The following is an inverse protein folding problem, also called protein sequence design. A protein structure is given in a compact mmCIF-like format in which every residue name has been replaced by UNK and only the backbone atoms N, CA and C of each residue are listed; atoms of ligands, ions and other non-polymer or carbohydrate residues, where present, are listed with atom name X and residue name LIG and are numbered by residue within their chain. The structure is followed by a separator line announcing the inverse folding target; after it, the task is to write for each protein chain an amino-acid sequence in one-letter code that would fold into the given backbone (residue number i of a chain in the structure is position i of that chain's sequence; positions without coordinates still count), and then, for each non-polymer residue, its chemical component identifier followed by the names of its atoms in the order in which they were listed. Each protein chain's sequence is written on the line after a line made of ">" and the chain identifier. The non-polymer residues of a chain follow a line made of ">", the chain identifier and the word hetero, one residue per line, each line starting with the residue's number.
data_IF_441474026103
#
_entry.id   IF_441474026103
#
_cell.length_a   1.000
_cell.length_b   1.000
_cell.length_c   1.000
_cell.angle_alpha   90.00
_cell.angle_beta   90.00
_cell.angle_gamma   90.00
#
_symmetry.space_group_name_H-M   'P 1'
#
loop_
_entity.id
_entity.type
_entity.pdbx_description
1 polymer ?
#
# COMPACT_ATOMS: atom_id res chain seq x y z
N UNK A 1 -53.45 -60.12 2.99
CA UNK A 1 -53.69 -58.34 3.42
C UNK A 1 -54.25 -58.41 5.21
N UNK A 2 -53.32 -57.68 5.60
CA UNK A 2 -53.12 -56.13 5.91
C UNK A 2 -51.68 -56.10 6.23
N UNK A 3 -50.41 -55.52 5.64
CA UNK A 3 -49.38 -55.22 6.69
C UNK A 3 -49.02 -53.84 5.58
N UNK A 4 -49.55 -53.21 4.80
CA UNK A 4 -48.36 -52.49 4.20
C UNK A 4 -49.59 -51.27 4.00
N UNK A 5 -49.88 -50.73 5.20
CA UNK A 5 -50.48 -49.33 5.83
C UNK A 5 -49.85 -48.24 6.91
N UNK A 6 -49.12 -48.80 7.94
CA UNK A 6 -48.67 -48.84 8.81
C UNK A 6 -47.44 -47.50 8.60
N UNK A 7 -46.97 -48.12 7.66
CA UNK A 7 -45.51 -47.16 7.26
C UNK A 7 -45.33 -46.24 6.80
N UNK A 8 -46.42 -45.63 6.13
CA UNK A 8 -46.32 -44.10 5.75
C UNK A 8 -46.98 -42.76 6.69
N UNK A 9 -46.81 -43.38 7.75
CA UNK A 9 -47.67 -42.17 8.76
C UNK A 9 -46.42 -41.55 9.65
N UNK A 10 -45.55 -42.16 9.66
CA UNK A 10 -44.22 -42.51 10.64
C UNK A 10 -42.99 -41.25 9.97
N UNK A 11 -43.29 -40.68 8.58
CA UNK A 11 -42.21 -40.05 8.05
C UNK A 11 -42.74 -38.89 7.78
N UNK A 12 -43.85 -38.01 8.25
CA UNK A 12 -44.76 -37.01 8.12
C UNK A 12 -44.61 -36.08 9.49
N UNK A 13 -43.94 -36.36 10.60
CA UNK A 13 -43.46 -35.98 11.33
C UNK A 13 -42.35 -35.26 12.27
N UNK A 14 -41.00 -35.84 10.98
CA UNK A 14 -39.86 -35.36 11.78
C UNK A 14 -39.43 -34.18 10.90
N UNK A 15 -39.69 -33.34 9.92
CA UNK A 15 -39.27 -32.19 9.13
C UNK A 15 -39.58 -31.02 9.28
N UNK A 16 -40.14 -30.52 10.95
CA UNK A 16 -40.40 -29.30 11.03
C UNK A 16 -39.45 -28.77 11.92
N UNK A 17 -38.62 -29.43 12.73
CA UNK A 17 -37.31 -29.04 13.10
C UNK A 17 -36.06 -29.13 13.27
N UNK A 18 -35.86 -28.70 11.45
CA UNK A 18 -34.38 -28.52 10.97
C UNK A 18 -34.42 -27.18 11.37
N UNK A 19 -33.34 -26.59 11.96
CA UNK A 19 -32.56 -25.31 12.38
C UNK A 19 -32.98 -24.97 11.21
N UNK A 20 -33.49 -23.69 10.46
CA UNK A 20 -32.64 -22.98 9.54
C UNK A 20 -31.12 -22.31 9.79
N UNK A 21 -30.72 -23.29 8.99
CA UNK A 21 -29.39 -22.28 9.46
C UNK A 21 -29.12 -21.08 9.28
N UNK A 22 -28.86 -20.67 10.20
CA UNK A 22 -28.51 -19.00 10.18
C UNK A 22 -27.76 -19.28 9.36
N UNK A 23 -27.65 -17.78 8.00
CA UNK A 23 -26.50 -17.47 7.10
C UNK A 23 -26.47 -16.71 8.08
N UNK A 24 -25.49 -17.15 8.81
CA UNK A 24 -24.13 -15.72 9.84
C UNK A 24 -24.03 -14.98 9.36
N UNK A 25 -24.90 -13.50 9.44
CA UNK A 25 -24.17 -12.35 8.52
C UNK A 25 -22.40 -12.37 9.38
N UNK A 26 -21.62 -13.05 8.49
CA UNK A 26 -20.12 -12.64 8.47
C UNK A 26 -19.89 -11.68 9.37
N UNK A 27 -19.48 -11.78 10.37
CA UNK A 27 -19.66 -10.31 10.82
C UNK A 27 -18.87 -9.28 9.56
N UNK A 28 -18.55 -8.12 8.93
CA UNK A 28 -17.87 -7.75 7.87
C UNK A 28 -16.66 -7.74 7.88
N UNK A 29 -15.86 -8.09 8.04
CA UNK A 29 -14.37 -8.35 8.36
C UNK A 29 -13.88 -6.88 7.74
N UNK A 30 -13.63 -6.11 9.03
CA UNK A 30 -13.10 -5.30 9.13
C UNK A 30 -11.27 -4.80 8.67
N UNK A 31 -10.61 -4.81 7.24
CA UNK A 31 -9.47 -4.55 6.97
C UNK A 31 -8.43 -3.70 7.67
N UNK A 32 -7.61 -4.07 7.88
CA UNK A 32 -6.75 -2.80 8.68
C UNK A 32 -5.42 -2.24 7.67
N UNK A 33 -5.37 -1.25 7.77
CA UNK A 33 -4.41 -0.65 6.99
C UNK A 33 -3.36 0.10 7.52
N UNK A 34 -2.11 0.06 7.74
CA UNK A 34 -0.93 0.71 8.43
C UNK A 34 -0.39 1.76 7.09
N UNK A 35 -0.69 2.73 7.53
CA UNK A 35 0.06 4.13 6.93
C UNK A 35 1.21 4.62 7.67
N UNK A 36 2.32 4.43 6.59
CA UNK A 36 3.63 4.70 7.17
C UNK A 36 3.92 5.83 6.42
N UNK A 37 4.61 6.70 6.85
CA UNK A 37 5.27 7.53 6.01
C UNK A 37 6.52 8.91 7.14
N UNK A 38 7.06 9.81 6.35
CA UNK A 38 7.92 10.25 6.56
C UNK A 38 7.34 11.88 7.03
N UNK A 39 5.84 11.92 7.34
CA UNK A 39 5.35 13.14 7.92
C UNK A 39 3.69 13.02 7.00
N UNK A 40 2.90 13.75 7.34
CA UNK A 40 1.58 14.02 6.78
C UNK A 40 1.68 14.18 5.49
N UNK A 41 0.66 13.32 4.98
CA UNK A 41 0.72 13.71 3.82
C UNK A 41 -0.76 13.86 3.28
N UNK A 42 -1.40 14.68 3.33
CA UNK A 42 -3.37 14.81 3.43
C UNK A 42 -3.68 14.75 2.18
N UNK A 43 -3.16 15.39 1.09
CA UNK A 43 -3.19 14.95 -0.43
C UNK A 43 -3.23 13.33 -0.86
N UNK A 44 -2.66 12.93 -0.28
CA UNK A 44 -2.17 10.83 -0.79
C UNK A 44 -3.15 10.60 0.03
N UNK A 45 -3.20 10.25 1.40
CA UNK A 45 -4.45 9.86 1.83
C UNK A 45 -5.87 10.09 1.59
N UNK A 46 -6.21 11.73 0.93
CA UNK A 46 -7.62 11.70 0.53
C UNK A 46 -7.56 10.86 -0.45
N UNK A 47 -6.85 11.06 -1.54
CA UNK A 47 -6.28 10.17 -2.30
C UNK A 47 -6.84 8.62 -2.51
N UNK A 48 -6.15 8.12 -1.43
CA UNK A 48 -5.99 7.00 -0.94
C UNK A 48 -7.50 6.36 -1.06
N UNK A 49 -8.05 7.50 0.25
CA UNK A 49 -9.55 6.52 0.59
C UNK A 49 -10.36 6.90 0.08
N UNK A 50 -10.35 8.01 -1.50
CA UNK A 50 -11.27 8.15 -2.26
C UNK A 50 -11.39 6.88 -3.13
N UNK A 51 -9.88 6.26 -3.80
CA UNK A 51 -10.04 5.44 -4.71
C UNK A 51 -10.31 3.97 -3.88
N UNK A 52 -9.90 4.06 -2.43
CA UNK A 52 -10.70 2.41 -1.83
C UNK A 52 -12.21 2.80 -1.87
N UNK A 53 -12.87 3.59 -1.57
CA UNK A 53 -14.10 3.79 -1.17
C UNK A 53 -15.03 3.87 -2.85
N UNK A 54 -14.16 4.29 -3.75
CA UNK A 54 -14.83 3.97 -5.40
C UNK A 54 -14.35 2.29 -5.32
N UNK A 55 -13.82 1.67 -4.95
CA UNK A 55 -13.69 -0.13 -4.77
C UNK A 55 -14.54 -0.74 -3.14
N UNK A 56 -15.95 0.38 -2.86
CA UNK A 56 -16.40 -0.40 -1.29
C UNK A 56 -15.82 -0.39 -0.09
N UNK A 57 -14.30 0.01 0.17
CA UNK A 57 -13.97 0.01 1.48
C UNK A 57 -13.85 1.34 1.95
N UNK A 58 -14.69 1.72 2.98
CA UNK A 58 -15.36 2.64 3.63
C UNK A 58 -14.40 2.53 5.03
N UNK A 59 -13.47 3.78 5.20
CA UNK A 59 -13.21 4.03 6.85
C UNK A 59 -13.99 4.19 7.90
N UNK A 60 -13.98 3.16 9.19
CA UNK A 60 -14.93 2.70 9.86
C UNK A 60 -16.19 2.24 9.91
N UNK A 61 -16.13 1.57 8.61
CA UNK A 61 -16.83 0.38 8.27
C UNK A 61 -16.69 -0.83 8.10
N UNK A 62 -15.84 -1.01 6.88
CA UNK A 62 -15.04 -2.58 6.71
C UNK A 62 -13.72 -2.53 6.34
N UNK A 63 -13.26 -1.16 6.99
CA UNK A 63 -11.59 -0.77 6.80
C UNK A 63 -11.54 -0.03 8.02
N UNK A 64 -10.32 0.23 8.68
CA UNK A 64 -9.46 0.90 9.65
C UNK A 64 -7.96 1.71 9.07
N UNK A 65 -7.84 2.80 9.20
CA UNK A 65 -6.49 2.90 8.64
C UNK A 65 -5.68 3.89 10.04
N UNK A 66 -4.63 3.02 10.01
CA UNK A 66 -3.60 3.10 11.39
C UNK A 66 -2.74 4.25 10.99
N UNK A 67 -2.03 5.27 11.30
CA UNK A 67 -0.97 6.29 10.86
C UNK A 67 0.14 6.19 11.86
N UNK A 68 1.27 6.15 11.01
CA UNK A 68 2.52 6.56 11.63
C UNK A 68 3.41 7.47 11.05
N UNK A 69 3.90 8.43 11.80
CA UNK A 69 4.82 9.47 11.43
C UNK A 69 6.07 9.69 11.74
N UNK A 70 7.20 10.19 10.70
CA UNK A 70 8.33 10.31 11.36
C UNK A 70 8.76 11.64 11.64
N UNK A 71 7.71 12.64 11.32
CA UNK A 71 8.01 13.79 11.77
C UNK A 71 9.46 14.54 11.21
N UNK A 72 9.62 13.59 9.68
CA UNK A 72 10.84 14.21 8.98
C UNK A 72 11.81 13.25 9.48
N UNK A 73 11.76 12.66 10.82
CA UNK A 73 13.08 12.00 11.10
C UNK A 73 13.12 10.35 10.58
N UNK A 74 13.69 9.77 9.39
CA UNK A 74 13.92 9.27 8.85
C UNK A 74 14.15 7.67 9.69
N UNK A 75 14.74 7.65 10.72
CA UNK A 75 15.63 7.22 12.03
C UNK A 75 14.62 6.56 12.84
N UNK A 76 13.51 7.23 13.05
CA UNK A 76 12.37 6.63 13.47
C UNK A 76 11.34 5.56 12.68
N UNK A 77 11.41 5.31 11.69
CA UNK A 77 10.51 5.11 10.43
C UNK A 77 10.23 3.26 10.65
N UNK A 78 11.68 2.59 11.50
CA UNK A 78 11.75 1.22 11.89
C UNK A 78 11.03 1.07 13.08
N UNK A 79 11.18 2.16 13.77
CA UNK A 79 10.17 1.03 15.34
C UNK A 79 8.84 1.50 15.14
N UNK A 80 8.36 2.57 13.91
CA UNK A 80 6.97 2.96 13.41
C UNK A 80 6.42 1.91 12.94
N UNK A 81 7.27 1.07 12.20
CA UNK A 81 6.92 -0.01 11.44
C UNK A 81 6.86 -1.30 11.91
N UNK A 82 7.65 -1.11 13.07
CA UNK A 82 7.05 -2.77 13.77
C UNK A 82 5.75 -2.16 15.27
N UNK A 83 5.83 -1.21 15.34
CA UNK A 83 4.40 -0.59 15.77
C UNK A 83 3.51 -1.12 15.32
N UNK A 84 3.49 -0.86 13.90
CA UNK A 84 2.15 -1.27 12.86
C UNK A 84 1.63 -2.38 12.85
N UNK A 85 3.43 -3.14 12.07
CA UNK A 85 2.95 -4.44 12.49
C UNK A 85 2.51 -5.27 13.77
N UNK A 86 2.76 -4.89 14.92
CA UNK A 86 2.32 -5.71 15.78
C UNK A 86 0.33 -5.10 16.41
N UNK A 87 -0.33 -4.35 15.59
CA UNK A 87 -1.33 -3.95 15.58
C UNK A 87 -2.21 -5.20 14.62
N UNK A 88 -1.73 -6.20 13.95
CA UNK A 88 -2.14 -7.05 13.02
C UNK A 88 -2.66 -6.39 11.95
N UNK A 89 -1.90 -5.25 11.26
CA UNK A 89 -2.72 -4.92 10.02
C UNK A 89 -2.68 -6.10 8.70
N UNK A 90 -3.52 -5.88 7.67
CA UNK A 90 -3.72 -6.47 6.93
C UNK A 90 -2.18 -5.92 5.41
N UNK A 91 -2.42 -4.97 5.50
CA UNK A 91 -1.44 -4.50 4.23
C UNK A 91 -0.76 -2.45 4.70
N UNK A 92 0.52 -3.18 4.45
CA UNK A 92 1.72 -1.69 4.10
C UNK A 92 1.26 -0.85 3.97
N UNK A 93 0.92 0.87 3.66
CA UNK A 93 0.81 1.80 2.61
C UNK A 93 1.73 2.88 3.28
N UNK A 94 3.09 2.69 2.66
CA UNK A 94 3.83 3.67 2.61
C UNK A 94 4.29 4.91 1.56
N UNK A 95 4.83 5.79 2.19
CA UNK A 95 5.33 6.96 0.69
C UNK A 95 6.93 7.47 1.44
N UNK A 96 7.49 8.16 0.89
CA UNK A 96 8.93 8.12 1.10
C UNK A 96 9.87 6.93 0.64
N UNK A 97 10.94 6.79 -0.06
CA UNK A 97 11.54 5.68 -0.38
C UNK A 97 12.23 5.01 1.52
N UNK A 98 12.38 5.60 2.21
CA UNK A 98 12.73 5.07 3.24
C UNK A 98 11.56 4.50 4.13
N UNK A 99 10.21 4.40 3.98
CA UNK A 99 8.99 3.65 4.50
C UNK A 99 9.27 2.09 3.70
N UNK A 100 8.80 2.06 2.62
CA UNK A 100 8.85 0.61 2.41
C UNK A 100 9.98 -0.50 2.94
N UNK A 101 11.57 0.22 2.81
CA UNK A 101 12.38 -0.52 3.61
C UNK A 101 12.13 -0.75 5.16
N UNK A 102 11.91 0.46 5.90
CA UNK A 102 11.41 0.20 7.03
C UNK A 102 10.27 -0.88 6.95
N UNK A 103 9.10 -1.02 6.48
CA UNK A 103 8.08 -1.73 6.60
C UNK A 103 8.38 -3.24 6.13
N UNK A 104 9.26 -3.68 5.56
CA UNK A 104 9.85 -4.89 4.89
C UNK A 104 10.75 -5.76 5.83
N UNK A 105 11.58 -4.93 6.50
CA UNK A 105 12.03 -5.27 7.48
C UNK A 105 11.56 -5.40 9.49
N UNK A 106 10.02 -4.34 9.01
CA UNK A 106 8.97 -5.19 10.27
C UNK A 106 8.57 -6.58 9.98
N UNK A 107 8.19 -6.78 8.94
CA UNK A 107 7.36 -8.23 8.62
C UNK A 107 7.36 -8.55 7.16
N UNK A 108 8.10 -9.80 6.89
CA UNK A 108 8.34 -10.09 5.33
C UNK A 108 7.11 -10.71 4.95
N UNK A 109 6.27 -11.20 5.52
CA UNK A 109 4.93 -11.37 5.21
C UNK A 109 3.64 -10.59 4.62
N UNK A 110 3.79 -9.33 5.62
CA UNK A 110 2.71 -8.41 5.54
C UNK A 110 2.77 -7.67 4.03
N UNK A 111 1.91 -8.13 2.87
CA UNK A 111 2.09 -7.03 1.80
C UNK A 111 2.59 -5.69 2.08
N UNK A 112 3.16 -4.76 1.30
CA UNK A 112 3.71 -3.35 1.28
C UNK A 112 3.05 -2.95 -0.03
N UNK A 113 2.81 -1.74 0.01
CA UNK A 113 2.08 -0.86 -0.76
C UNK A 113 3.10 0.65 -0.98
N UNK A 114 3.71 1.03 -2.29
CA UNK A 114 4.33 1.78 -1.76
C UNK A 114 3.78 2.78 -3.10
N UNK A 115 3.46 4.42 -2.84
CA UNK A 115 3.21 4.93 -3.10
C UNK A 115 3.99 6.23 -3.24
N UNK A 116 4.26 6.39 -4.77
CA UNK A 116 4.74 7.54 -5.39
C UNK A 116 6.44 7.75 -4.37
N UNK A 117 6.92 6.21 -4.83
CA UNK A 117 8.37 6.53 -4.46
C UNK A 117 9.54 6.80 -5.11
N UNK A 118 10.47 7.08 -4.84
CA UNK A 118 11.65 7.30 -6.15
C UNK A 118 12.00 5.88 -6.86
N UNK A 119 12.53 5.73 -7.95
CA UNK A 119 12.86 4.30 -8.19
C UNK A 119 13.57 3.52 -7.52
N UNK A 120 12.31 2.42 -7.71
CA UNK A 120 12.21 1.57 -7.29
C UNK A 120 13.19 -0.28 -7.15
N UNK A 121 13.61 0.15 -8.48
CA UNK A 121 14.37 -0.86 -8.33
C UNK A 121 16.08 -0.54 -8.15
N UNK A 122 16.18 0.71 -8.98
CA UNK A 122 17.36 1.49 -8.00
C UNK A 122 17.47 1.35 -7.14
N UNK A 123 16.82 1.34 -6.19
CA UNK A 123 17.00 1.62 -4.99
C UNK A 123 16.77 0.17 -3.96
N UNK A 124 16.60 -1.05 -4.80
CA UNK A 124 16.63 -2.13 -4.21
C UNK A 124 15.10 -2.70 -3.64
N UNK A 125 14.48 -1.86 -3.87
CA UNK A 125 12.83 -2.21 -3.27
C UNK A 125 12.32 -3.41 -3.54
N UNK A 126 12.76 -3.59 -5.57
CA UNK A 126 11.74 -4.44 -5.72
C UNK A 126 12.79 -5.09 -7.00
N UNK A 127 12.45 -6.37 -7.63
CA UNK A 127 13.64 -6.36 -8.51
C UNK A 127 13.39 -6.28 -10.02
N UNK A 128 11.98 -5.95 -10.18
CA UNK A 128 11.85 -5.43 -11.57
C UNK A 128 10.37 -4.45 -11.49
N UNK A 129 9.75 -3.71 -12.19
CA UNK A 129 8.84 -3.37 -12.44
C UNK A 129 7.47 -3.98 -12.61
N UNK A 130 7.83 -5.27 -13.62
CA UNK A 130 6.78 -5.99 -13.74
C UNK A 130 6.66 -7.14 -12.88
N UNK A 131 7.79 -7.56 -12.16
CA UNK A 131 7.80 -8.59 -11.30
C UNK A 131 8.43 -8.04 -9.71
N UNK A 132 8.03 -7.46 -9.45
CA UNK A 132 8.26 -7.26 -7.60
C UNK A 132 9.48 -7.85 -6.95
N UNK A 133 9.42 -9.25 -6.98
CA UNK A 133 10.39 -10.35 -6.42
C UNK A 133 9.95 -10.53 -4.82
N UNK A 134 8.97 -9.85 -4.24
CA UNK A 134 8.35 -10.28 -3.41
C UNK A 134 6.94 -9.85 -2.59
N UNK A 135 7.37 -9.16 -1.28
CA UNK A 135 5.95 -8.81 -0.68
C UNK A 135 5.80 -6.79 -1.19
N UNK A 136 6.24 -6.54 -1.85
CA UNK A 136 6.88 -4.79 -1.90
C UNK A 136 5.80 -4.96 -3.34
N UNK A 137 5.29 -4.13 -3.63
CA UNK A 137 4.33 -3.73 -5.11
C UNK A 137 3.65 -2.00 -4.59
N UNK A 138 3.45 -1.09 -6.00
CA UNK A 138 2.36 -0.11 -5.74
C UNK A 138 3.58 0.84 -7.18
N UNK A 139 3.56 2.22 -7.01
CA UNK A 139 3.97 3.11 -7.80
C UNK A 139 5.08 3.51 -7.44
N UNK A 140 6.08 3.58 -8.33
CA UNK A 140 7.60 4.58 -8.24
C UNK A 140 7.30 6.10 -9.18
N UNK A 141 7.98 6.84 -9.03
CA UNK A 141 8.27 8.15 -9.67
C UNK A 141 9.60 7.59 -10.35
N UNK A 142 9.16 7.85 -11.87
CA UNK A 142 10.19 7.77 -12.91
C UNK A 142 10.98 9.28 -13.28
N UNK A 143 11.76 9.33 -11.82
CA UNK A 143 12.33 10.81 -12.28
C UNK A 143 13.73 10.70 -13.18
N UNK A 144 14.63 9.67 -12.95
CA UNK A 144 15.70 9.68 -14.03
C UNK A 144 15.26 9.46 -15.65
N UNK A 145 14.38 8.36 -15.91
CA UNK A 145 14.13 8.13 -17.59
C UNK A 145 12.82 9.76 -17.85
N UNK A 146 12.57 10.71 -16.92
CA UNK A 146 11.96 11.39 -17.32
C UNK A 146 12.92 13.13 -17.64
N UNK A 147 14.23 12.72 -17.09
CA UNK A 147 15.32 14.40 -16.98
C UNK A 147 14.90 14.61 -18.51
N UNK A 148 15.64 13.77 -19.31
CA UNK A 148 15.47 14.45 -20.85
C UNK A 148 14.24 14.86 -21.38
N UNK A 149 12.85 14.51 -20.51
CA UNK A 149 11.79 15.49 -21.54
C UNK A 149 11.84 16.33 -21.09
N UNK A 150 11.98 16.40 -19.35
CA UNK A 150 11.97 17.48 -18.72
C UNK A 150 12.82 18.88 -19.26
N UNK A 151 13.75 18.52 -19.24
CA UNK A 151 15.14 19.20 -20.35
C UNK A 151 14.50 19.67 -21.75
N UNK A 152 13.88 18.76 -22.70
CA UNK A 152 13.46 19.05 -23.85
C UNK A 152 12.00 20.35 -23.47
N UNK A 153 10.98 20.03 -22.67
CA UNK A 153 10.08 20.79 -22.10
C UNK A 153 10.69 22.38 -21.76
N UNK A 154 11.48 21.97 -21.34
CA UNK A 154 12.48 23.43 -20.44
C UNK A 154 12.84 24.66 -21.76
N UNK A 155 13.57 23.54 -22.72
CA UNK A 155 14.24 23.87 -24.32
C UNK A 155 12.99 24.87 -25.25
N UNK A 156 11.58 24.12 -24.87
CA UNK A 156 10.97 24.29 -25.50
C UNK A 156 10.59 25.54 -25.44
N UNK A 157 9.80 25.82 -23.98
CA UNK A 157 9.27 27.18 -23.31
C UNK A 157 10.39 28.20 -23.21
N UNK A 158 11.93 27.74 -23.10
CA UNK A 158 13.11 28.84 -23.34
C UNK A 158 14.18 28.48 -24.10
N UNK A 159 13.72 29.25 -25.60
CA UNK A 159 14.97 28.13 -26.83
C UNK A 159 16.32 28.96 -26.28
N UNK A 160 16.85 30.08 -25.77
CA UNK A 160 17.89 30.76 -25.62
C UNK A 160 18.44 30.15 -24.35
N UNK A 161 18.01 29.32 -23.47
CA UNK A 161 18.67 28.29 -22.31
C UNK A 161 19.67 27.84 -22.83
N UNK A 162 20.90 28.04 -21.94
CA UNK A 162 22.40 27.31 -22.70
C UNK A 162 23.03 26.56 -21.19
N UNK A 163 22.68 27.26 -20.27
CA UNK A 163 22.57 26.78 -18.93
C UNK A 163 21.98 26.33 -17.73
N UNK A 164 22.09 25.01 -17.14
CA UNK A 164 20.84 24.35 -16.20
C UNK A 164 21.59 24.38 -14.84
N UNK A 165 21.30 24.36 -13.87
CA UNK A 165 22.11 24.08 -12.78
C UNK A 165 21.21 23.40 -12.33
N UNK A 166 21.76 22.31 -11.10
CA UNK A 166 20.79 21.46 -10.65
C UNK A 166 21.50 21.33 -9.30
N UNK A 167 20.69 21.63 -8.28
CA UNK A 167 20.57 21.58 -6.74
C UNK A 167 20.10 20.45 -6.36
N UNK A 168 20.96 19.81 -5.81
CA UNK A 168 20.69 17.78 -5.42
C UNK A 168 21.14 17.72 -3.97
N UNK A 169 20.64 17.12 -3.43
CA UNK A 169 20.64 16.71 -1.80
C UNK A 169 22.48 15.36 -2.00
N UNK A 170 23.60 16.00 -1.69
CA UNK A 170 24.27 14.56 -1.88
C UNK A 170 23.73 13.01 -1.54
N UNK A 171 24.48 11.96 -1.97
CA UNK A 171 23.79 10.78 -1.59
C UNK A 171 22.14 10.06 -1.99
N UNK A 172 21.38 10.63 -2.69
CA UNK A 172 20.07 9.90 -3.35
C UNK A 172 20.32 8.51 -4.04
N UNK A 173 20.47 7.41 -3.62
CA UNK A 173 20.41 6.35 -3.84
C UNK A 173 20.10 6.17 -5.74
N UNK A 174 19.30 6.72 -6.02
CA UNK A 174 18.50 6.77 -7.39
C UNK A 174 19.11 7.89 -7.99
N UNK A 175 20.09 8.46 -7.73
CA UNK A 175 20.89 8.97 -8.17
C UNK A 175 22.61 8.74 -9.05
N UNK A 176 22.88 8.09 -10.13
CA UNK A 176 24.60 7.83 -10.43
C UNK A 176 25.13 9.41 -10.53
N UNK A 177 26.12 9.28 -9.59
CA UNK A 177 27.15 10.08 -9.64
C UNK A 177 26.97 11.99 -9.87
N UNK A 178 27.11 12.26 -8.41
CA UNK A 178 27.85 13.68 -8.29
C UNK A 178 27.03 14.69 -9.57
N UNK A 179 26.06 14.26 -9.55
CA UNK A 179 25.20 15.90 -10.25
C UNK A 179 24.56 17.37 -8.59
N UNK A 180 25.56 17.89 -8.41
CA UNK A 180 25.48 18.72 -7.17
C UNK A 180 26.75 19.42 -7.14
N UNK A 181 26.06 20.76 -7.54
CA UNK A 181 26.81 22.14 -6.61
C UNK A 181 26.89 21.45 -4.91
N UNK A 182 28.19 21.33 -4.56
CA UNK A 182 28.27 21.47 -3.29
C UNK A 182 28.32 22.43 -2.99
N UNK A 183 27.45 23.31 -2.42
CA UNK A 183 27.09 24.23 -1.74
C UNK A 183 27.86 24.11 -0.11
#
# INVERSE_FOLDING_TARGET
>A
MTTRRKLLIAFGAGALAAPLASFGQQSARVYRIGFLGAGKAPGRIDALRAGLRDLGYVEGKNIMIEYRWAEGSSERLPQLAVELARLNIDVFVTHSTSGPRAARQASASIPIVMIAVGDAVATGLVESLARPGGNITGSTILGPQLVAKRLEMLKEALPRISRVALLVRPNIPSLPGSYGIRC
#
